data_IF_340206310500
#
_entry.id   IF_340206310500
#
_cell.length_a   1.000
_cell.length_b   1.000
_cell.length_c   1.000
_cell.angle_alpha   90.00
_cell.angle_beta   90.00
_cell.angle_gamma   90.00
#
_symmetry.space_group_name_H-M   'P 1'
#
loop_
_entity.id
_entity.type
_entity.pdbx_description
1 polymer ?
#
# COMPACT_ATOMS: atom_id res chain seq x y z
N UNK A 1 -15.03 -4.76 4.03
CA UNK A 1 -13.83 -3.96 3.09
C UNK A 1 -13.34 -5.03 2.02
N UNK A 2 -13.30 -4.36 1.09
CA UNK A 2 -12.35 -4.58 -0.31
C UNK A 2 -11.53 -4.15 -1.05
N UNK A 3 -11.17 -5.10 -1.99
CA UNK A 3 -9.75 -4.52 -3.02
C UNK A 3 -10.85 -3.35 -3.65
N UNK A 4 -10.80 -2.32 -4.11
CA UNK A 4 -10.88 -1.48 -5.16
C UNK A 4 -10.70 -1.56 -6.32
N UNK A 5 -9.23 -1.56 -6.61
CA UNK A 5 -8.38 -1.44 -7.65
C UNK A 5 -6.81 -1.73 -7.62
N UNK A 6 -6.26 -3.22 -8.06
CA UNK A 6 -4.64 -2.84 -8.26
C UNK A 6 -3.93 -2.80 -9.66
N UNK A 7 -2.81 -2.31 -9.02
CA UNK A 7 -1.72 -1.77 -10.20
C UNK A 7 -0.72 -1.86 -10.14
N UNK A 8 0.04 -1.79 -10.96
CA UNK A 8 1.38 -2.26 -11.00
C UNK A 8 2.09 -0.79 -11.85
N UNK A 9 3.45 -1.11 -12.15
CA UNK A 9 4.53 -0.69 -12.63
C UNK A 9 6.03 -1.30 -13.30
N UNK A 10 6.41 -1.52 -14.51
CA UNK A 10 7.15 -2.67 -14.79
C UNK A 10 8.41 -1.62 -14.86
N UNK A 11 8.29 -0.25 -14.34
CA UNK A 11 9.78 0.69 -14.00
C UNK A 11 9.11 1.61 -13.11
N UNK A 12 10.34 2.35 -12.27
CA UNK A 12 10.23 3.09 -11.05
C UNK A 12 9.29 4.34 -11.23
N UNK A 13 8.12 4.65 -12.45
CA UNK A 13 7.40 5.33 -12.59
C UNK A 13 6.58 5.99 -10.69
N UNK A 14 6.44 7.27 -10.67
CA UNK A 14 5.75 7.56 -9.78
C UNK A 14 4.46 6.94 -9.40
N UNK A 15 3.52 7.24 -10.60
CA UNK A 15 2.20 6.16 -10.70
C UNK A 15 1.99 5.09 -11.00
N UNK A 16 1.35 3.98 -11.00
CA UNK A 16 1.09 2.58 -11.22
C UNK A 16 -0.27 2.92 -12.13
N UNK A 17 -0.68 1.99 -13.41
CA UNK A 17 -1.21 2.04 -14.30
C UNK A 17 -2.43 0.73 -13.98
N UNK A 18 -3.47 0.74 -13.34
CA UNK A 18 -4.77 0.10 -13.17
C UNK A 18 -4.81 -1.23 -13.95
N UNK A 19 -4.59 -2.29 -13.42
CA UNK A 19 -4.86 -3.76 -14.26
C UNK A 19 -5.86 -4.42 -13.67
N UNK A 20 -6.49 -5.34 -14.24
CA UNK A 20 -7.28 -6.46 -14.09
C UNK A 20 -7.26 -7.38 -12.67
N UNK A 21 -5.88 -7.71 -12.72
CA UNK A 21 -5.20 -8.60 -11.75
C UNK A 21 -3.91 -8.48 -11.58
N UNK A 22 -3.28 -8.87 -10.12
CA UNK A 22 -1.90 -8.78 -9.65
C UNK A 22 -1.66 -10.08 -9.01
N UNK A 23 -0.02 -10.63 -9.67
CA UNK A 23 -0.15 -11.62 -9.07
C UNK A 23 0.74 -11.55 -7.56
N UNK A 24 0.70 -12.05 -6.37
CA UNK A 24 1.95 -12.11 -5.39
C UNK A 24 2.71 -12.90 -5.72
N UNK A 25 3.82 -12.78 -5.23
CA UNK A 25 4.80 -13.80 -4.86
C UNK A 25 5.74 -13.51 -3.41
N UNK A 26 5.84 -14.89 -2.92
CA UNK A 26 6.13 -14.82 -1.67
C UNK A 26 7.44 -14.08 -1.86
N UNK A 27 7.78 -13.59 -0.54
CA UNK A 27 9.01 -12.78 -0.24
C UNK A 27 10.26 -11.77 -1.44
N UNK A 28 9.01 -11.66 -2.48
CA UNK A 28 9.18 -10.64 -3.96
C UNK A 28 8.18 -9.51 -3.82
N UNK A 29 7.18 -9.96 -3.95
CA UNK A 29 6.11 -8.45 -3.90
C UNK A 29 5.31 -8.78 -5.06
N UNK A 30 5.10 -7.54 -6.18
CA UNK A 30 4.39 -7.68 -7.45
C UNK A 30 4.60 -8.66 -8.63
N UNK A 31 4.33 -9.42 -9.00
CA UNK A 31 4.93 -9.91 -9.97
C UNK A 31 5.16 -8.72 -11.32
N UNK A 32 6.20 -8.40 -11.77
CA UNK A 32 6.47 -7.24 -12.96
C UNK A 32 6.01 -6.13 -12.51
N UNK A 33 6.14 -5.95 -11.47
CA UNK A 33 6.63 -4.74 -10.68
C UNK A 33 7.99 -4.74 -10.13
N UNK A 34 8.60 -3.27 -10.44
CA UNK A 34 9.76 -2.92 -10.45
C UNK A 34 10.68 -2.47 -9.14
N UNK A 35 9.29 -2.48 -7.96
CA UNK A 35 9.59 -2.81 -6.68
C UNK A 35 9.59 -4.49 -5.95
N UNK A 36 9.74 -5.10 -6.80
CA UNK A 36 9.97 -6.52 -6.25
C UNK A 36 11.19 -6.91 -6.38
N UNK A 37 11.56 -7.49 -5.23
CA UNK A 37 12.59 -7.81 -4.76
C UNK A 37 12.90 -8.63 -3.71
N UNK A 38 13.79 -9.75 -3.18
CA UNK A 38 14.08 -10.31 -1.43
C UNK A 38 14.60 -8.76 -1.04
N UNK A 39 15.49 -8.10 -1.82
CA UNK A 39 16.21 -6.76 -1.02
C UNK A 39 15.73 -5.66 -1.23
N UNK A 40 15.82 -4.11 -0.81
CA UNK A 40 15.48 -2.91 -1.31
C UNK A 40 15.96 -2.70 -2.37
N UNK A 41 14.95 -2.58 -3.53
CA UNK A 41 14.78 -2.06 -4.53
C UNK A 41 15.19 -0.43 -5.30
N UNK A 42 14.83 0.34 -4.08
CA UNK A 42 15.22 1.95 -4.27
C UNK A 42 16.32 2.08 -4.21
N UNK A 43 16.78 2.62 -5.66
CA UNK A 43 17.78 3.20 -5.87
C UNK A 43 18.88 4.15 -4.59
N UNK A 44 18.17 4.93 -4.19
CA UNK A 44 18.89 5.34 -3.09
C UNK A 44 19.66 4.65 -2.07
N UNK A 45 19.74 3.38 -2.25
CA UNK A 45 19.64 2.55 -0.85
C UNK A 45 20.47 1.44 -1.43
N UNK A 46 20.90 0.95 -2.77
CA UNK A 46 21.99 0.14 -3.48
C UNK A 46 23.08 0.24 -2.69
N UNK A 47 23.59 1.15 -1.98
CA UNK A 47 24.73 1.39 -1.66
C UNK A 47 25.14 0.76 -0.16
N UNK A 48 23.69 0.27 0.54
CA UNK A 48 24.31 -0.56 1.61
C UNK A 48 24.39 -1.57 1.63
N UNK A 49 25.37 -2.65 2.21
CA UNK A 49 25.83 -3.73 1.97
C UNK A 49 25.99 -4.14 3.46
N UNK A 50 25.69 -5.73 3.45
CA UNK A 50 24.59 -6.51 2.47
C UNK A 50 23.28 -5.54 2.35
N UNK A 51 22.68 -5.79 1.80
CA UNK A 51 21.34 -5.31 0.97
C UNK A 51 20.62 -5.39 2.25
N UNK A 52 19.53 -4.37 2.50
CA UNK A 52 18.32 -4.88 3.90
C UNK A 52 17.67 -5.29 2.88
N UNK A 53 16.44 -5.96 3.71
CA UNK A 53 15.47 -6.58 3.46
C UNK A 53 14.38 -5.87 2.73
N UNK A 54 13.30 -6.57 1.93
CA UNK A 54 12.58 -5.18 1.43
C UNK A 54 11.50 -5.29 2.18
N UNK A 55 10.83 -4.09 2.62
CA UNK A 55 9.97 -3.81 3.75
C UNK A 55 8.68 -3.54 2.69
N UNK A 56 8.81 -3.05 1.38
CA UNK A 56 8.16 -2.49 0.62
C UNK A 56 7.90 -2.93 -0.81
N UNK A 57 7.56 -4.32 -0.56
CA UNK A 57 7.53 -5.08 -1.18
C UNK A 57 5.75 -4.63 -2.52
N UNK A 58 4.75 -4.36 -1.69
CA UNK A 58 3.23 -3.94 -1.77
C UNK A 58 2.69 -2.97 -1.24
N UNK A 59 2.95 -2.01 -2.25
CA UNK A 59 2.48 -0.74 -1.43
C UNK A 59 0.72 -0.68 -1.63
N UNK A 60 0.50 -0.24 -0.17
CA UNK A 60 -1.67 0.27 -0.61
C UNK A 60 -1.46 1.71 0.67
N UNK A 61 -2.75 2.04 0.12
CA UNK A 61 -3.66 2.94 -0.25
C UNK A 61 -5.23 2.67 0.14
N UNK A 62 -6.19 3.41 0.81
CA UNK A 62 -7.07 3.12 0.70
C UNK A 62 -7.72 4.62 0.38
N UNK A 63 -8.98 4.46 -0.24
CA UNK A 63 -9.62 5.38 -1.34
C UNK A 63 -10.43 6.46 -0.55
N UNK A 64 -10.62 6.58 0.60
CA UNK A 64 -11.13 7.22 1.44
C UNK A 64 -10.17 8.41 1.98
N UNK A 65 -8.94 7.71 1.90
CA UNK A 65 -7.85 8.71 2.28
C UNK A 65 -6.96 9.57 0.96
N UNK A 66 -7.35 9.12 -0.36
CA UNK A 66 -7.69 9.66 -1.62
C UNK A 66 -9.13 10.65 -1.81
N UNK A 67 -9.84 10.48 -1.50
CA UNK A 67 -10.79 11.05 -1.65
C UNK A 67 -10.62 12.47 -0.31
N UNK A 68 -10.30 12.20 0.53
CA UNK A 68 -10.58 13.30 1.61
C UNK A 68 -8.80 14.07 1.56
N UNK A 69 -7.99 13.52 0.67
CA UNK A 69 -7.21 14.84 0.23
C UNK A 69 -7.66 15.40 -1.14
N UNK A 70 -8.50 14.47 -2.03
CA UNK A 70 -9.01 15.46 -3.20
C UNK A 70 -9.79 16.42 -3.03
N UNK A 71 -10.54 16.27 -2.19
CA UNK A 71 -11.82 17.27 -2.02
C UNK A 71 -11.03 18.65 -0.95
N UNK A 72 -10.07 18.48 -0.70
CA UNK A 72 -9.27 19.29 0.12
C UNK A 72 -9.43 20.99 -0.28
N UNK A 73 -10.21 21.98 0.19
CA UNK A 73 -10.41 23.01 -0.30
C UNK A 73 -9.11 24.13 -1.08
N UNK A 74 -7.62 23.31 -0.63
CA UNK A 74 -6.61 24.13 -0.83
C UNK A 74 -5.88 23.09 -1.87
N UNK A 75 -6.64 21.87 -2.21
CA UNK A 75 -5.74 20.91 -3.82
C UNK A 75 -6.22 21.35 -5.11
N UNK A 76 -5.26 22.24 -5.51
CA UNK A 76 -5.73 22.57 -7.08
C UNK A 76 -5.86 21.75 -7.91
N UNK A 77 -6.15 21.14 -8.28
CA UNK A 77 -5.73 19.57 -9.41
C UNK A 77 -7.07 18.67 -9.40
N UNK A 78 -6.94 17.55 -10.14
CA UNK A 78 -7.66 16.47 -10.47
C UNK A 78 -7.87 15.62 -9.48
N UNK A 79 -9.29 14.89 -9.34
CA UNK A 79 -8.96 14.12 -8.25
C UNK A 79 -8.25 12.75 -8.18
N UNK A 80 -7.63 12.55 -6.87
CA UNK A 80 -7.08 11.35 -7.38
C UNK A 80 -7.62 10.21 -7.46
N UNK A 81 -6.57 9.45 -8.37
CA UNK A 81 -7.40 7.92 -8.92
C UNK A 81 -6.29 6.78 -8.14
N UNK A 82 -7.22 5.95 -7.98
CA UNK A 82 -6.45 4.66 -7.80
C UNK A 82 -4.67 4.62 -9.04
N UNK A 83 -3.86 4.33 -7.80
CA UNK A 83 -2.88 3.98 -8.45
C UNK A 83 -1.77 5.20 -8.82
N UNK A 84 -2.25 6.57 -8.83
CA UNK A 84 -1.18 7.85 -9.00
C UNK A 84 -0.38 7.83 -7.83
N UNK A 85 -0.59 7.65 -7.14
CA UNK A 85 0.11 7.67 -6.01
C UNK A 85 1.35 6.30 -5.55
N UNK A 86 1.06 5.45 -6.54
CA UNK A 86 2.12 4.57 -6.97
C UNK A 86 1.99 3.36 -5.69
N UNK A 87 0.62 3.21 -5.23
CA UNK A 87 -0.09 1.93 -4.62
C UNK A 87 -0.04 1.08 -5.27
N UNK A 88 0.22 -0.22 -5.18
CA UNK A 88 -0.35 -1.58 -5.54
C UNK A 88 -1.68 -1.86 -5.64
N UNK A 89 -1.90 -1.61 -4.46
CA UNK A 89 -3.44 -2.29 -3.77
C UNK A 89 -3.99 -0.99 -3.58
N UNK A 90 -5.27 -0.12 -4.22
CA UNK A 90 -6.07 0.20 -3.50
C UNK A 90 -7.63 -0.26 -2.69
N UNK A 91 -7.43 -0.11 -1.06
CA UNK A 91 -8.66 -0.66 -0.37
C UNK A 91 -9.92 0.25 -0.19
N UNK A 92 -10.74 -0.11 0.00
CA UNK A 92 -11.85 0.38 0.27
C UNK A 92 -12.23 -0.16 1.84
N UNK A 93 -13.21 0.68 2.47
CA UNK A 93 -14.02 0.25 3.79
C UNK A 93 -13.09 -0.36 4.66
N UNK A 94 -11.19 0.26 4.56
CA UNK A 94 -10.61 -0.19 5.45
C UNK A 94 -9.75 0.62 5.79
N UNK A 95 -9.42 1.48 7.27
CA UNK A 95 -8.34 2.36 7.37
C UNK A 95 -7.07 1.67 7.55
N UNK A 96 -6.74 2.00 6.36
CA UNK A 96 -4.84 1.27 6.44
C UNK A 96 -4.54 1.50 8.04
N UNK A 97 -4.11 3.16 8.25
CA UNK A 97 -3.44 3.94 8.86
C UNK A 97 -3.91 3.20 10.16
N UNK A 98 -5.01 3.12 11.05
CA UNK A 98 -5.15 2.45 11.91
C UNK A 98 -4.44 0.86 12.36
N UNK A 99 -3.71 0.36 11.79
CA UNK A 99 -3.52 -1.00 11.57
C UNK A 99 -2.24 -1.15 12.26
N UNK A 100 -1.97 -2.16 12.87
CA UNK A 100 -0.87 -2.63 13.69
C UNK A 100 -0.17 -3.21 12.79
N UNK A 101 1.81 -3.15 13.37
CA UNK A 101 2.53 -3.58 12.26
C UNK A 101 2.48 -5.38 12.75
N UNK A 102 2.59 -6.20 11.63
CA UNK A 102 2.37 -7.46 11.75
C UNK A 102 0.68 -7.33 11.34
N UNK A 103 -0.25 -6.51 11.31
CA UNK A 103 -1.22 -7.33 10.39
C UNK A 103 -1.11 -8.13 9.27
N UNK A 104 -1.95 -8.89 8.90
CA UNK A 104 -1.73 -9.82 8.00
C UNK A 104 -3.03 -9.28 7.40
N UNK A 105 -3.04 -9.48 6.21
CA UNK A 105 -4.70 -9.00 5.06
C UNK A 105 -4.30 -9.78 4.26
N UNK A 106 -5.70 -10.75 4.26
CA UNK A 106 -6.06 -11.83 3.47
C UNK A 106 -6.93 -11.23 2.32
N UNK A 107 -6.49 -11.91 0.78
CA UNK A 107 -7.45 -11.52 0.21
C UNK A 107 -7.92 -12.46 -0.44
N UNK A 108 -9.49 -12.53 -0.17
CA UNK A 108 -10.12 -14.01 -0.44
C UNK A 108 -11.47 -13.65 -1.56
N UNK A 109 -12.05 -14.36 -2.33
CA UNK A 109 -12.64 -14.30 -2.97
C UNK A 109 -13.88 -14.39 -2.90
N UNK A 110 -14.95 -13.71 -2.90
CA UNK A 110 -16.25 -13.82 -2.35
C UNK A 110 -17.12 -14.74 -3.05
N UNK A 111 -17.18 -15.86 -3.26
CA UNK A 111 -18.22 -16.71 -4.55
C UNK A 111 -19.07 -17.09 -3.73
N UNK A 112 -19.94 -16.56 -2.39
CA UNK A 112 -20.93 -16.98 -1.73
C UNK A 112 -20.31 -18.53 -0.89
N UNK A 113 -19.48 -18.62 -0.98
CA UNK A 113 -19.13 -19.82 0.05
C UNK A 113 -18.54 -19.62 1.29
N UNK A 114 -18.95 -20.16 2.37
CA UNK A 114 -18.26 -20.39 3.58
C UNK A 114 -16.71 -20.27 3.79
N UNK A 115 -16.31 -19.58 4.24
CA UNK A 115 -14.94 -19.03 4.51
C UNK A 115 -13.78 -20.22 4.99
N UNK A 116 -14.90 -21.44 5.61
CA UNK A 116 -13.94 -22.95 5.73
C UNK A 116 -14.10 -23.31 4.93
N UNK A 117 -14.10 -23.77 3.51
CA UNK A 117 -14.21 -24.82 2.40
C UNK A 117 -13.06 -23.79 1.41
N UNK A 118 -12.61 -22.84 1.42
CA UNK A 118 -11.37 -21.96 0.73
C UNK A 118 -9.83 -23.07 0.57
N UNK A 119 -9.70 -24.23 0.12
CA UNK A 119 -8.80 -25.23 -0.46
C UNK A 119 -7.76 -24.34 -0.90
N UNK A 120 -7.40 -23.06 -1.16
CA UNK A 120 -7.24 -22.25 -2.31
C UNK A 120 -6.31 -21.41 -1.22
N UNK A 121 -4.35 -21.54 -2.05
CA UNK A 121 -4.06 -20.49 -0.78
C UNK A 121 -4.00 -19.22 -1.44
N UNK A 122 -4.83 -18.76 -0.31
CA UNK A 122 -4.84 -17.00 -0.35
C UNK A 122 -3.90 -16.42 -0.34
N UNK A 123 -3.59 -14.74 -1.35
CA UNK A 123 -2.78 -14.13 -0.88
C UNK A 123 -2.76 -13.53 0.23
N UNK A 124 -1.75 -13.41 0.68
CA UNK A 124 -1.70 -12.68 1.83
C UNK A 124 0.01 -11.65 2.06
N UNK A 125 -0.78 -10.21 2.93
CA UNK A 125 -0.08 -9.57 2.85
C UNK A 125 0.23 -8.97 4.15
N UNK A 126 1.43 -8.69 4.77
CA UNK A 126 1.87 -8.53 6.20
C UNK A 126 2.26 -7.07 6.37
N UNK A 127 1.49 -5.98 7.16
CA UNK A 127 1.45 -4.76 7.03
C UNK A 127 3.22 -4.70 8.13
N UNK A 128 4.20 -3.90 7.19
CA UNK A 128 5.20 -3.32 7.54
C UNK A 128 5.92 -1.99 8.40
N UNK A 129 4.54 -0.82 7.60
CA UNK A 129 4.42 0.40 8.24
C UNK A 129 3.74 1.74 7.38
N UNK A 130 4.40 2.94 7.99
CA UNK A 130 3.66 4.02 6.83
C UNK A 130 4.45 3.96 5.64
N UNK A 131 4.03 4.34 5.06
CA UNK A 131 4.73 4.82 3.18
C UNK A 131 5.15 6.62 3.95
N UNK A 132 6.36 6.76 3.49
CA UNK A 132 6.90 8.20 4.02
C UNK A 132 6.28 9.06 2.74
N UNK A 133 5.32 10.23 2.50
CA UNK A 133 5.48 10.89 1.60
C UNK A 133 6.61 11.65 0.91
N UNK A 134 7.04 11.65 -0.22
CA UNK A 134 7.75 11.79 -0.83
C UNK A 134 7.77 13.21 -1.58
N UNK A 135 8.77 13.67 -2.15
CA UNK A 135 8.96 14.96 -2.98
C UNK A 135 8.12 14.90 -4.36
N UNK A 136 8.20 13.68 -4.82
CA UNK A 136 7.84 13.50 -5.86
C UNK A 136 6.10 13.08 -5.95
N UNK A 137 5.32 13.48 -5.12
CA UNK A 137 3.97 13.61 -5.17
C UNK A 137 3.68 15.31 -5.48
N UNK A 138 4.68 16.04 -4.90
CA UNK A 138 4.39 17.71 -4.86
C UNK A 138 4.58 18.20 -6.60
N UNK A 139 5.55 16.88 -7.74
CA UNK A 139 5.53 17.17 -8.64
C UNK A 139 4.74 15.88 -9.78
N UNK A 140 3.71 15.70 -8.79
CA UNK A 140 2.55 15.17 -9.47
C UNK A 140 1.44 16.20 -9.26
N UNK A 141 1.55 16.57 -8.17
CA UNK A 141 0.26 17.81 -8.21
C UNK A 141 1.22 18.58 -6.98
N UNK A 142 1.35 19.88 -7.16
CA UNK A 142 2.05 20.96 -6.38
C UNK A 142 0.78 21.05 -5.32
N UNK A 143 1.44 20.88 -3.92
CA UNK A 143 1.31 20.80 -2.86
C UNK A 143 0.22 19.66 -1.71
N UNK A 144 0.37 19.08 -3.23
CA UNK A 144 -0.29 17.77 -2.48
C UNK A 144 0.69 16.70 -1.36
N UNK A 145 1.41 17.08 -1.30
CA UNK A 145 2.57 16.23 -0.51
C UNK A 145 2.04 16.91 1.07
N UNK A 146 2.07 17.96 1.23
CA UNK A 146 1.36 18.58 2.44
C UNK A 146 0.09 18.09 3.46
N UNK A 147 -0.92 17.60 2.20
CA UNK A 147 -2.22 17.08 3.17
C UNK A 147 -2.01 15.63 3.38
N UNK A 148 -0.33 14.95 3.48
CA UNK A 148 0.01 13.55 3.33
C UNK A 148 0.60 13.88 4.83
N UNK A 149 1.00 14.94 5.33
CA UNK A 149 1.63 15.43 6.15
C UNK A 149 0.87 16.06 7.87
N UNK A 150 0.74 15.17 8.70
CA UNK A 150 -0.20 16.09 9.99
C UNK A 150 1.44 16.70 11.19
N UNK A 151 1.02 18.01 10.92
CA UNK A 151 1.97 18.70 12.01
C UNK A 151 1.26 19.26 13.53
N UNK A 152 2.09 19.38 14.14
CA UNK A 152 2.03 19.67 15.51
C UNK A 152 2.16 21.18 15.38
N UNK A 153 1.21 22.06 16.91
CA UNK A 153 1.61 23.36 16.77
C UNK A 153 2.63 24.19 16.69
N UNK A 154 4.33 23.37 17.03
CA UNK A 154 5.14 23.69 16.43
C UNK A 154 5.96 23.46 14.99
N UNK A 155 5.03 22.77 14.38
CA UNK A 155 5.21 22.89 12.85
C UNK A 155 5.99 21.17 12.92
N UNK A 156 6.00 20.70 13.70
CA UNK A 156 6.89 19.28 14.04
C UNK A 156 6.20 18.25 13.31
N UNK A 157 6.43 17.48 12.14
CA UNK A 157 6.14 16.30 11.76
C UNK A 157 6.10 15.25 12.97
N UNK A 158 4.26 14.87 12.66
CA UNK A 158 3.78 14.22 14.12
C UNK A 158 3.00 12.70 13.43
N UNK A 159 2.63 12.94 11.84
CA UNK A 159 2.04 11.88 11.62
C UNK A 159 2.22 11.72 9.51
N UNK A 160 1.79 10.79 9.52
CA UNK A 160 2.39 10.23 7.65
C UNK A 160 0.95 9.82 7.35
N UNK A 161 0.85 10.35 6.17
CA UNK A 161 -1.21 9.63 6.08
C UNK A 161 -1.01 8.77 4.50
N UNK A 162 0.72 8.41 4.19
CA UNK A 162 0.49 8.24 2.77
C UNK A 162 0.20 6.48 2.00
N UNK A 163 -0.63 6.42 3.29
CA UNK A 163 -0.77 4.76 2.94
C UNK A 163 -0.05 3.39 4.25
N UNK A 164 0.08 2.55 3.38
CA UNK A 164 1.04 1.45 4.11
C UNK A 164 1.79 0.62 3.33
N UNK A 165 2.83 -0.14 3.89
CA UNK A 165 3.75 -0.66 3.04
C UNK A 165 3.98 -2.50 3.59
N UNK A 166 3.52 -3.49 2.88
CA UNK A 166 3.72 -4.41 3.18
C UNK A 166 4.43 -5.67 2.06
N UNK A 167 5.02 -6.74 3.38
CA UNK A 167 5.21 -7.44 2.53
C UNK A 167 4.65 -8.98 2.14
N UNK A 168 5.00 -9.59 1.50
CA UNK A 168 4.03 -10.56 0.55
C UNK A 168 4.41 -12.14 1.54
N UNK A 169 3.42 -12.32 2.63
CA UNK A 169 3.60 -14.18 3.36
C UNK A 169 3.24 -15.35 2.45
N UNK A 170 2.01 -14.75 1.53
CA UNK A 170 1.70 -15.55 0.48
C UNK A 170 1.12 -15.30 -0.56
N UNK A 171 1.22 -16.28 -1.24
CA UNK A 171 1.27 -15.79 -3.05
C UNK A 171 -0.14 -15.65 -3.36
N UNK A 172 -0.36 -15.56 -4.62
CA UNK A 172 -1.82 -15.68 -5.12
C UNK A 172 -2.48 -14.64 -6.05
N UNK A 173 -3.06 -14.69 -6.86
CA UNK A 173 -3.85 -13.66 -7.43
C UNK A 173 -4.71 -12.72 -6.81
N UNK A 174 -4.69 -11.59 -7.11
CA UNK A 174 -5.58 -10.37 -6.31
C UNK A 174 -6.01 -9.35 -7.56
N UNK A 175 -7.44 -9.34 -7.56
CA UNK A 175 -8.48 -8.61 -8.32
C UNK A 175 -9.10 -7.81 -8.10
N UNK A 176 -9.92 -6.72 -8.36
CA UNK A 176 -11.09 -5.92 -7.64
C UNK A 176 -12.38 -6.74 -7.23
N UNK A 177 -12.94 -6.39 -6.06
CA UNK A 177 -14.23 -6.78 -5.78
C UNK A 177 -13.29 -7.75 -4.62
N UNK A 178 -12.23 -8.45 -4.14
CA UNK A 178 -11.83 -9.12 -3.49
C UNK A 178 -12.15 -8.89 -2.06
N UNK A 179 -12.58 -9.59 -0.99
CA UNK A 179 -13.39 -9.14 -0.11
C UNK A 179 -11.68 -9.40 0.80
N UNK A 180 -11.22 -8.11 1.61
CA UNK A 180 -9.78 -8.07 2.31
C UNK A 180 -10.33 -8.64 4.31
N UNK A 181 -9.70 -9.97 4.40
CA UNK A 181 -9.78 -10.57 6.00
C UNK A 181 -8.37 -9.77 6.91
N UNK A 182 -8.95 -9.04 7.91
CA UNK A 182 -7.69 -8.75 8.96
C UNK A 182 -7.65 -9.46 10.03
N UNK A 183 -6.28 -9.95 10.15
CA UNK A 183 -5.99 -10.81 11.31
C UNK A 183 -4.93 -10.02 11.95
N UNK A 184 -5.20 -9.27 13.02
CA UNK A 184 -4.59 -8.72 14.08
C UNK A 184 -3.28 -9.67 14.40
N UNK A 185 -1.96 -8.77 14.89
CA UNK A 185 -1.14 -9.45 15.54
C UNK A 185 -1.28 -9.33 16.47
N UNK A 186 -1.03 -10.10 17.43
CA UNK A 186 -1.26 -10.46 19.10
C UNK A 186 -0.66 -9.52 19.85
N UNK A 187 0.18 -8.28 19.52
CA UNK A 187 0.56 -7.10 20.48
C UNK A 187 0.31 -6.16 19.22
N UNK A 188 -0.79 -5.40 19.66
CA UNK A 188 -0.60 -4.07 18.97
C UNK A 188 0.66 -3.01 18.87
N UNK A 189 1.33 -2.99 17.74
CA UNK A 189 2.28 -2.04 17.46
C UNK A 189 1.83 -1.11 16.44
N UNK A 190 2.37 0.28 16.99
CA UNK A 190 2.15 1.71 16.44
C UNK A 190 2.59 1.27 14.79
N UNK A 191 2.09 1.94 13.51
CA UNK A 191 3.03 1.93 12.32
C UNK A 191 3.88 2.87 12.67
N UNK A 192 5.44 2.88 11.79
CA UNK A 192 6.39 3.30 11.72
C UNK A 192 6.71 3.32 10.38
N UNK A 193 7.28 4.53 9.79
CA UNK A 193 7.52 4.73 8.59
C UNK A 193 8.92 3.64 8.44
N UNK A 194 8.53 2.78 7.46
CA UNK A 194 9.90 1.96 6.35
C UNK A 194 10.19 2.76 5.35
#
# INVERSE_FOLDING_TARGET
MSVLSVSLSPTHSFSKSPVSSITLIPNLGVQGDAHAGETVQHLSRLHIKPPPPNLRQVHLIHSELLASVSTSAETTGKPLQPGDLGENITTTGLDLLALGKGTKLRFVVDDGKDDDDDDGSVAVVEVQGLRNPCPQIDKFQKGLKEKFVVRDANRAVVGRLAGVMGTVEAGGDIRAGMRIVVENPAVYQKLECV
#
